data_IF_536918426825
#
_entry.id   IF_536918426825
#
_cell.length_a   1.000
_cell.length_b   1.000
_cell.length_c   1.000
_cell.angle_alpha   90.00
_cell.angle_beta   90.00
_cell.angle_gamma   90.00
#
_symmetry.space_group_name_H-M   'P 1'
#
loop_
_entity.id
_entity.type
_entity.pdbx_description
1 polymer ?
#
# COMPACT_ATOMS: atom_id res chain seq x y z
N UNK A 1 17.02 -35.71 -4.77
CA UNK A 1 17.01 -34.65 -5.72
C UNK A 1 16.04 -33.90 -5.29
N UNK A 2 15.43 -33.28 -4.31
CA UNK A 2 14.17 -32.93 -3.44
C UNK A 2 13.95 -31.28 -4.62
N UNK A 3 13.18 -31.48 -5.10
CA UNK A 3 12.30 -30.21 -5.84
C UNK A 3 11.80 -29.72 -4.22
N UNK A 4 12.58 -27.81 -4.65
CA UNK A 4 12.21 -26.88 -4.03
C UNK A 4 11.01 -26.36 -4.30
N UNK A 5 10.01 -27.31 -4.30
CA UNK A 5 8.44 -26.40 -3.96
C UNK A 5 8.55 -24.53 -3.59
N UNK A 6 8.02 -24.12 -4.87
CA UNK A 6 8.10 -22.48 -4.61
C UNK A 6 6.61 -22.32 -4.17
N UNK A 7 6.86 -21.73 -2.69
CA UNK A 7 5.68 -21.27 -2.25
C UNK A 7 4.66 -20.57 -3.06
N UNK A 8 3.25 -20.77 -2.77
CA UNK A 8 2.53 -19.74 -3.74
C UNK A 8 2.72 -18.48 -3.83
N UNK A 9 2.82 -18.08 -4.99
CA UNK A 9 3.00 -16.62 -4.99
C UNK A 9 1.82 -15.37 -3.89
N UNK A 10 1.79 -15.10 -3.28
CA UNK A 10 1.17 -13.98 -1.81
C UNK A 10 1.14 -12.76 -3.18
N UNK A 11 1.46 -12.01 -3.90
CA UNK A 11 1.54 -11.14 -4.88
C UNK A 11 -0.07 -11.22 -6.02
N UNK A 12 -0.32 -10.46 -6.65
CA UNK A 12 -0.99 -10.64 -7.56
C UNK A 12 -0.90 -10.83 -9.34
N UNK A 13 0.39 -10.49 -9.23
CA UNK A 13 0.80 -10.94 -10.19
C UNK A 13 2.75 -11.69 -9.97
N UNK A 14 3.67 -12.62 -10.45
CA UNK A 14 4.71 -13.27 -10.43
C UNK A 14 5.60 -11.47 -10.23
N UNK A 15 6.61 -11.23 -9.26
CA UNK A 15 7.23 -10.51 -9.38
C UNK A 15 8.41 -10.08 -10.62
N UNK A 16 8.21 -11.08 -11.21
CA UNK A 16 8.85 -10.81 -12.06
C UNK A 16 8.22 -9.81 -12.96
N UNK A 17 6.51 -9.77 -13.09
CA UNK A 17 6.32 -9.12 -13.81
C UNK A 17 5.73 -7.45 -13.48
N UNK A 18 5.64 -7.48 -11.89
CA UNK A 18 5.37 -6.74 -11.10
C UNK A 18 6.66 -5.66 -11.18
N UNK A 19 7.59 -6.04 -11.13
CA UNK A 19 8.96 -5.36 -10.77
C UNK A 19 8.99 -4.03 -11.68
N UNK A 20 9.35 -4.72 -13.05
CA UNK A 20 8.87 -4.03 -14.43
C UNK A 20 7.87 -2.44 -14.52
N UNK A 21 6.80 -2.93 -14.15
CA UNK A 21 5.33 -1.98 -14.15
C UNK A 21 5.49 -0.84 -12.87
N UNK A 22 6.06 -1.23 -11.72
CA UNK A 22 6.40 -1.03 -10.81
C UNK A 22 7.99 0.45 -10.76
N UNK A 23 8.48 -0.69 -11.30
CA UNK A 23 9.91 0.52 -12.42
C UNK A 23 9.74 1.65 -13.33
N UNK A 24 8.67 1.70 -14.12
CA UNK A 24 7.64 2.22 -14.98
C UNK A 24 6.98 3.51 -14.40
N UNK A 25 6.54 2.69 -13.92
CA UNK A 25 5.38 3.58 -12.32
C UNK A 25 6.30 4.73 -11.85
N UNK A 26 7.46 4.48 -11.46
CA UNK A 26 8.17 5.19 -10.45
C UNK A 26 9.26 5.94 -11.58
N UNK A 27 9.66 5.80 -12.57
CA UNK A 27 10.68 6.42 -13.17
C UNK A 27 9.89 7.44 -13.80
N UNK A 28 8.69 7.84 -14.17
CA UNK A 28 7.51 8.64 -14.42
C UNK A 28 7.15 9.61 -13.32
N UNK A 29 7.65 9.20 -12.06
CA UNK A 29 7.22 10.12 -11.30
C UNK A 29 8.04 10.77 -10.42
N UNK A 30 9.04 9.89 -10.59
CA UNK A 30 10.27 11.02 -9.62
C UNK A 30 10.82 11.61 -10.22
N UNK A 31 11.60 13.01 -9.77
CA UNK A 31 12.17 14.06 -10.20
C UNK A 31 13.54 13.58 -10.89
N UNK A 32 14.23 13.62 -12.03
CA UNK A 32 15.22 13.68 -12.16
C UNK A 32 16.24 14.04 -11.36
N UNK A 33 17.29 13.07 -11.01
CA UNK A 33 18.21 13.97 -9.79
C UNK A 33 18.87 14.82 -10.41
N UNK A 34 18.97 15.85 -9.69
CA UNK A 34 19.68 16.82 -9.63
C UNK A 34 21.45 16.18 -9.74
N UNK A 35 22.11 16.01 -10.85
CA UNK A 35 23.42 15.40 -11.30
C UNK A 35 24.43 16.70 -10.26
N UNK A 36 24.49 16.70 -8.87
CA UNK A 36 25.27 17.18 -8.05
C UNK A 36 26.26 17.07 -8.22
N UNK A 37 27.62 18.14 -8.30
CA UNK A 37 29.45 17.57 -8.33
C UNK A 37 29.78 16.94 -7.29
N UNK A 38 30.41 15.60 -7.73
CA UNK A 38 30.61 14.40 -6.48
C UNK A 38 30.72 12.99 -7.07
N UNK A 39 31.48 11.96 -6.31
CA UNK A 39 31.59 11.06 -6.56
C UNK A 39 29.73 10.43 -7.04
N UNK A 40 30.24 9.31 -8.21
CA UNK A 40 29.03 8.75 -8.81
C UNK A 40 28.35 7.95 -7.55
N UNK A 41 26.60 8.40 -7.42
CA UNK A 41 25.94 7.47 -6.45
C UNK A 41 25.85 6.82 -7.19
N UNK A 42 26.43 4.97 -6.35
CA UNK A 42 26.51 3.67 -6.16
C UNK A 42 24.94 3.13 -6.45
N UNK A 43 23.96 3.68 -6.05
CA UNK A 43 22.96 3.47 -6.14
C UNK A 43 21.74 4.43 -6.44
N UNK A 44 20.72 4.34 -7.47
CA UNK A 44 19.80 5.21 -7.79
C UNK A 44 19.16 5.80 -6.74
N UNK A 45 18.32 6.59 -6.24
CA UNK A 45 16.84 6.58 -5.90
C UNK A 45 15.79 5.80 -5.89
N UNK A 46 15.41 5.65 -7.47
CA UNK A 46 14.61 4.83 -7.84
C UNK A 46 14.97 3.07 -7.14
N UNK A 47 16.17 2.94 -7.51
CA UNK A 47 16.49 1.35 -7.01
C UNK A 47 16.24 1.13 -5.72
N UNK A 48 16.61 2.58 -4.84
CA UNK A 48 16.53 2.26 -3.57
C UNK A 48 15.15 1.81 -2.90
N UNK A 49 13.97 3.13 -3.66
CA UNK A 49 12.61 3.38 -3.55
C UNK A 49 12.04 1.48 -4.02
N UNK A 50 12.58 1.09 -4.78
CA UNK A 50 12.11 -0.33 -5.59
C UNK A 50 12.42 -1.56 -4.65
N UNK A 51 13.62 -1.45 -3.91
CA UNK A 51 14.11 -1.99 -2.76
C UNK A 51 12.83 -1.69 -1.29
N UNK A 52 13.16 -0.80 -1.26
CA UNK A 52 11.61 -0.88 0.21
C UNK A 52 10.36 -1.55 -0.21
N UNK A 53 9.92 -1.27 -1.11
CA UNK A 53 8.91 -1.29 -2.17
C UNK A 53 8.54 -2.44 -2.09
N UNK A 54 9.56 -3.89 -2.66
CA UNK A 54 9.29 -4.80 -3.02
C UNK A 54 9.57 -5.42 -1.93
N UNK A 55 10.22 -5.16 -0.84
CA UNK A 55 10.24 -5.95 0.40
C UNK A 55 9.15 -5.79 1.23
N UNK A 56 8.66 -4.23 0.94
CA UNK A 56 7.46 -4.06 1.57
C UNK A 56 6.40 -5.24 1.27
N UNK A 57 6.01 -5.29 -0.28
CA UNK A 57 5.08 -5.96 -0.71
C UNK A 57 5.33 -7.44 -0.12
N UNK A 58 6.68 -7.74 -0.24
CA UNK A 58 7.15 -9.20 0.03
C UNK A 58 6.97 -9.62 1.50
N UNK A 59 6.82 -8.69 2.65
CA UNK A 59 6.43 -8.58 4.12
C UNK A 59 8.29 -8.89 4.38
N UNK A 60 9.15 -8.66 3.81
CA UNK A 60 10.33 -9.02 4.01
C UNK A 60 11.03 -7.84 5.18
N UNK A 61 11.72 -8.23 6.05
CA UNK A 61 12.45 -6.99 7.06
C UNK A 61 13.69 -6.82 5.93
N UNK A 62 14.29 -5.74 6.14
CA UNK A 62 15.60 -5.00 5.06
C UNK A 62 16.64 -6.12 4.94
N UNK A 63 17.16 -6.88 6.12
CA UNK A 63 17.78 -8.17 6.19
C UNK A 63 17.62 -9.84 5.38
N UNK A 64 16.39 -9.80 5.56
CA UNK A 64 15.82 -10.85 5.07
C UNK A 64 15.78 -10.32 2.94
N UNK A 65 15.41 -9.19 2.79
CA UNK A 65 15.45 -8.99 1.37
C UNK A 65 16.98 -8.69 1.04
N UNK A 66 17.79 -8.27 1.88
CA UNK A 66 19.37 -8.27 1.58
C UNK A 66 20.26 -9.72 1.10
N UNK A 67 19.48 -10.44 1.68
CA UNK A 67 19.19 -12.57 1.73
C UNK A 67 19.21 -12.91 0.73
N UNK A 68 17.89 -12.36 0.13
CA UNK A 68 17.21 -12.76 -1.29
C UNK A 68 17.77 -11.85 -2.21
N UNK A 69 18.49 -11.15 -2.28
CA UNK A 69 19.16 -10.08 -3.03
C UNK A 69 20.43 -10.79 -3.31
N UNK A 70 20.78 -11.30 -2.67
CA UNK A 70 22.71 -12.15 -2.59
C UNK A 70 21.90 -13.09 -3.33
N UNK A 71 20.88 -14.41 -3.01
CA UNK A 71 20.58 -15.63 -3.45
C UNK A 71 19.91 -15.57 -4.40
N UNK A 72 18.93 -14.34 -5.28
CA UNK A 72 18.65 -14.24 -6.98
C UNK A 72 19.12 -12.35 -7.43
N UNK A 73 20.18 -12.97 -7.96
CA UNK A 73 20.88 -11.95 -8.68
C UNK A 73 19.45 -11.07 -10.00
N UNK A 74 18.78 -12.35 -10.29
CA UNK A 74 17.81 -11.90 -11.64
C UNK A 74 16.86 -10.61 -10.90
N UNK A 75 16.41 -11.39 -9.39
CA UNK A 75 15.44 -10.01 -9.18
C UNK A 75 16.24 -8.68 -8.64
N UNK A 76 17.64 -8.74 -8.45
CA UNK A 76 18.93 -7.83 -7.97
C UNK A 76 19.03 -6.97 -8.86
N UNK A 77 19.13 -7.51 -10.17
CA UNK A 77 19.37 -6.63 -11.60
C UNK A 77 17.97 -5.79 -12.18
N UNK A 78 16.89 -6.73 -11.87
CA UNK A 78 15.64 -5.83 -12.07
C UNK A 78 14.81 -4.92 -11.01
N UNK A 79 15.48 -4.79 -9.91
CA UNK A 79 15.51 -3.97 -9.13
C UNK A 79 16.51 -2.67 -9.51
N UNK A 80 17.20 -2.42 -10.50
CA UNK A 80 18.18 -1.89 -10.82
C UNK A 80 19.58 -1.73 -10.07
N UNK A 81 19.61 -2.81 -9.20
CA UNK A 81 21.06 -3.23 -7.90
C UNK A 81 22.12 -3.90 -8.65
N UNK A 82 22.94 -3.10 -9.18
CA UNK A 82 24.17 -3.72 -9.42
C UNK A 82 24.88 -4.76 -8.28
N UNK A 83 24.85 -4.39 -7.28
CA UNK A 83 25.53 -4.54 -5.74
C UNK A 83 24.20 -4.47 -4.84
N UNK A 84 24.19 -5.56 -3.98
CA UNK A 84 23.47 -5.35 -2.51
C UNK A 84 24.01 -4.07 -1.79
N UNK A 85 22.83 -3.51 -1.30
CA UNK A 85 23.02 -1.96 -0.38
C UNK A 85 22.78 -2.39 0.70
N UNK A 86 24.07 -1.64 1.47
CA UNK A 86 24.47 -1.65 2.74
C UNK A 86 23.33 -1.49 3.82
N UNK A 87 23.28 -1.89 5.02
CA UNK A 87 22.01 -1.47 5.75
C UNK A 87 22.49 -0.01 6.12
N UNK A 88 23.96 0.63 6.57
CA UNK A 88 23.85 1.92 6.68
C UNK A 88 23.44 2.86 5.21
N UNK A 89 24.05 2.37 4.08
CA UNK A 89 23.45 2.83 2.54
C UNK A 89 21.61 3.11 2.96
N UNK A 90 20.87 1.95 3.19
CA UNK A 90 19.64 1.63 3.40
C UNK A 90 19.14 2.58 4.45
N UNK A 91 19.61 2.70 5.51
CA UNK A 91 19.24 3.90 6.58
C UNK A 91 19.33 5.19 6.18
N UNK A 92 20.50 5.56 5.77
CA UNK A 92 20.37 6.96 5.59
C UNK A 92 20.01 7.37 3.91
N UNK A 93 19.99 6.95 2.90
CA UNK A 93 19.00 6.75 1.99
C UNK A 93 17.79 7.35 1.92
N UNK A 94 17.37 6.29 2.54
CA UNK A 94 15.74 6.22 2.34
C UNK A 94 15.12 7.19 3.46
N UNK A 95 15.34 7.56 4.08
CA UNK A 95 15.16 9.01 4.60
C UNK A 95 14.70 10.24 3.50
N UNK A 96 15.77 10.14 2.54
CA UNK A 96 15.80 10.98 1.87
C UNK A 96 15.10 10.75 0.47
N UNK A 97 14.41 9.69 0.03
CA UNK A 97 13.70 8.84 -0.62
C UNK A 97 12.26 9.57 -1.00
N UNK A 98 11.82 10.15 -2.06
CA UNK A 98 10.49 10.98 -2.06
C UNK A 98 9.11 9.96 -2.30
N UNK A 99 9.04 9.57 -0.35
CA UNK A 99 7.77 9.01 -0.71
C UNK A 99 6.34 9.85 -1.01
N UNK A 100 6.30 11.24 -1.00
CA UNK A 100 5.05 11.27 -1.21
C UNK A 100 4.68 11.26 -2.85
N UNK A 101 5.62 10.81 -4.00
CA UNK A 101 5.35 10.72 -5.71
C UNK A 101 4.57 9.42 -5.64
N UNK A 102 4.13 8.99 -4.91
CA UNK A 102 3.05 8.03 -4.42
C UNK A 102 1.66 8.39 -5.55
N UNK A 103 1.67 9.66 -5.15
CA UNK A 103 0.20 10.85 -5.60
C UNK A 103 0.53 11.34 -6.83
N UNK A 104 0.66 10.87 -8.16
CA UNK A 104 1.24 11.74 -9.24
C UNK A 104 0.06 10.32 -10.60
N UNK A 105 -0.87 10.77 -10.84
CA UNK A 105 -1.35 10.47 -12.31
C UNK A 105 -2.29 11.37 -13.25
N UNK A 106 -2.20 11.72 -14.46
CA UNK A 106 -2.56 12.96 -15.04
C UNK A 106 -4.37 12.52 -15.09
N UNK A 107 -5.08 13.23 -14.63
CA UNK A 107 -6.47 12.91 -14.05
C UNK A 107 -7.46 13.07 -15.36
N UNK A 108 -7.72 12.10 -16.04
CA UNK A 108 -8.30 11.56 -17.29
C UNK A 108 -9.62 11.52 -16.31
N UNK A 109 -10.63 12.32 -16.50
CA UNK A 109 -12.33 12.21 -16.46
C UNK A 109 -12.96 13.57 -15.61
N UNK A 110 -13.59 14.47 -16.15
CA UNK A 110 -14.73 15.55 -15.60
C UNK A 110 -15.42 14.19 -14.93
N UNK A 111 -15.72 13.57 -14.41
CA UNK A 111 -16.87 12.06 -13.49
C UNK A 111 -16.28 12.30 -12.21
N UNK A 112 -17.11 11.86 -11.27
CA UNK A 112 -17.29 11.43 -9.87
C UNK A 112 -16.19 10.56 -9.49
N UNK A 113 -15.05 10.88 -9.18
CA UNK A 113 -14.12 10.05 -8.64
C UNK A 113 -14.69 8.66 -7.84
N UNK A 114 -13.96 7.44 -8.44
CA UNK A 114 -14.12 6.54 -7.42
C UNK A 114 -12.73 6.38 -6.84
N UNK A 115 -12.65 5.88 -5.27
CA UNK A 115 -11.73 5.57 -4.45
C UNK A 115 -11.91 4.16 -3.71
N UNK A 116 -10.72 3.32 -4.30
CA UNK A 116 -10.82 2.01 -3.41
C UNK A 116 -10.13 1.97 -2.24
N UNK A 117 -10.43 1.57 -1.04
CA UNK A 117 -9.40 1.57 0.10
C UNK A 117 -9.75 -0.21 0.51
N UNK A 118 -8.61 -1.07 0.86
CA UNK A 118 -8.25 -2.26 0.98
C UNK A 118 -6.95 -2.64 1.73
N UNK A 119 -6.98 -3.72 2.36
CA UNK A 119 -5.91 -4.23 3.22
C UNK A 119 -5.46 -5.62 2.65
N UNK A 120 -4.34 -6.16 2.71
CA UNK A 120 -3.67 -7.24 2.15
C UNK A 120 -2.87 -7.75 3.40
N UNK A 121 -2.92 -9.37 3.60
CA UNK A 121 -1.91 -9.68 4.58
C UNK A 121 -0.70 -9.77 4.09
N UNK A 122 0.04 -9.71 5.13
CA UNK A 122 1.56 -10.32 4.35
C UNK A 122 2.34 -10.97 5.07
N UNK A 123 2.76 -12.30 4.79
CA UNK A 123 3.33 -12.94 6.35
C UNK A 123 5.11 -12.71 6.60
N UNK A 124 5.14 -12.67 7.86
CA UNK A 124 6.73 -12.39 8.15
C UNK A 124 6.92 -13.54 8.94
N UNK A 125 8.34 -13.73 8.95
CA UNK A 125 9.29 -14.35 9.74
C UNK A 125 8.62 -14.62 11.06
N UNK A 126 9.08 -15.64 11.96
CA UNK A 126 8.53 -15.58 13.44
C UNK A 126 9.67 -14.82 14.01
N UNK A 127 10.74 -14.60 13.47
CA UNK A 127 11.98 -13.45 14.42
C UNK A 127 11.68 -11.86 14.07
N UNK A 128 10.63 -11.83 13.38
CA UNK A 128 10.45 -10.40 12.94
C UNK A 128 9.71 -9.42 14.09
N UNK A 129 10.31 -9.20 15.19
CA UNK A 129 9.35 -8.21 16.29
C UNK A 129 8.95 -7.55 16.20
N UNK A 130 8.67 -6.63 15.00
CA UNK A 130 7.39 -6.01 14.56
C UNK A 130 6.66 -6.35 14.21
N UNK A 131 6.32 -7.81 13.77
CA UNK A 131 5.07 -8.16 13.42
C UNK A 131 4.62 -8.65 14.62
N UNK A 132 3.08 -9.07 13.92
CA UNK A 132 2.12 -9.70 14.95
C UNK A 132 1.53 -10.37 14.35
N UNK A 133 0.54 -11.53 15.10
CA UNK A 133 -0.59 -12.20 14.91
C UNK A 133 -2.17 -11.22 14.54
N UNK A 134 -2.46 -11.31 13.20
CA UNK A 134 -3.67 -10.90 12.73
C UNK A 134 -4.56 -12.29 12.13
N UNK A 135 -6.27 -11.80 11.97
CA UNK A 135 -6.84 -13.01 11.66
C UNK A 135 -7.05 -12.58 9.86
N UNK A 136 -7.15 -13.17 9.48
CA UNK A 136 -7.38 -12.98 7.70
C UNK A 136 -8.43 -13.41 7.64
N UNK A 137 -9.26 -13.07 6.41
CA UNK A 137 -10.69 -13.01 5.40
C UNK A 137 -11.40 -14.46 6.17
N UNK A 138 -10.25 -15.61 5.30
CA UNK A 138 -10.30 -17.08 5.96
C UNK A 138 -10.89 -17.34 7.22
N UNK A 139 -10.80 -16.56 8.06
CA UNK A 139 -10.46 -16.87 9.38
C UNK A 139 -9.47 -17.39 10.38
N UNK A 140 -8.17 -17.70 9.23
CA UNK A 140 -6.87 -18.18 9.58
C UNK A 140 -5.98 -17.10 10.61
N UNK A 141 -5.07 -17.69 11.36
CA UNK A 141 -4.43 -16.94 12.19
C UNK A 141 -2.68 -16.79 11.12
N UNK A 142 -2.51 -15.10 10.84
CA UNK A 142 -1.34 -14.85 9.41
C UNK A 142 -0.69 -13.84 10.66
N UNK A 143 0.92 -14.36 11.05
CA UNK A 143 1.85 -13.77 11.67
C UNK A 143 2.76 -13.04 10.55
N UNK A 144 2.24 -11.29 11.10
CA UNK A 144 3.09 -10.60 9.71
C UNK A 144 2.60 -8.92 9.71
N UNK A 145 2.35 -8.47 8.65
CA UNK A 145 1.32 -7.30 8.31
C UNK A 145 0.11 -7.06 7.69
N UNK A 146 -0.09 -5.86 7.66
CA UNK A 146 -0.93 -5.47 6.54
C UNK A 146 -0.97 -4.40 5.91
N UNK A 147 -1.03 -4.99 4.57
CA UNK A 147 -0.79 -3.29 3.22
C UNK A 147 -2.33 -2.55 3.03
N UNK A 148 -2.00 -1.58 3.63
CA UNK A 148 -3.42 -0.93 3.63
C UNK A 148 -3.24 0.26 2.06
N UNK A 149 -3.94 0.14 1.07
CA UNK A 149 -4.00 0.30 -0.03
C UNK A 149 -5.21 1.44 0.10
N UNK A 150 -5.11 3.38 -0.20
CA UNK A 150 -6.13 3.70 -1.10
C UNK A 150 -5.67 4.43 -2.66
N UNK A 151 -6.93 3.74 -3.41
CA UNK A 151 -6.60 4.13 -4.80
C UNK A 151 -7.37 4.94 -5.71
N UNK A 152 -7.39 5.19 -6.29
CA UNK A 152 -8.11 5.90 -7.41
C UNK A 152 -8.14 5.43 -8.45
N UNK A 153 -9.59 4.92 -8.58
CA UNK A 153 -9.82 3.62 -9.44
C UNK A 153 -10.17 4.10 -11.40
N UNK A 154 -10.04 5.66 -11.00
CA UNK A 154 -10.21 5.79 -12.81
C UNK A 154 -8.71 6.04 -13.21
N UNK A 155 -7.87 6.81 -12.28
CA UNK A 155 -6.06 6.89 -12.78
C UNK A 155 -5.97 5.97 -12.06
N UNK A 156 -5.58 4.95 -11.87
CA UNK A 156 -5.07 3.89 -10.50
C UNK A 156 -3.97 4.32 -9.60
N UNK A 157 -4.11 6.03 -9.54
CA UNK A 157 -3.24 6.19 -8.80
C UNK A 157 -3.35 5.90 -7.26
N UNK A 158 -2.08 5.27 -6.64
CA UNK A 158 -2.15 5.29 -4.86
C UNK A 158 -1.84 6.76 -4.46
N UNK A 159 -3.28 6.89 -3.62
CA UNK A 159 -3.41 8.01 -2.78
C UNK A 159 -3.03 8.34 -1.27
N UNK A 160 -2.94 6.80 -0.88
CA UNK A 160 -1.70 6.85 0.42
C UNK A 160 -2.13 5.15 0.21
N UNK A 161 -0.83 4.86 1.07
CA UNK A 161 -0.22 3.47 1.53
C UNK A 161 0.35 3.86 3.35
N UNK A 162 -0.25 2.60 4.00
CA UNK A 162 0.66 2.20 5.36
C UNK A 162 0.82 1.25 5.10
N UNK A 163 1.24 0.50 5.95
CA UNK A 163 2.22 -0.92 6.75
C UNK A 163 1.32 -0.92 7.82
N UNK A 164 1.18 -1.50 8.40
CA UNK A 164 1.25 -1.93 9.93
C UNK A 164 1.12 -3.49 10.18
N UNK A 165 1.49 -3.74 11.90
CA UNK A 165 1.01 -5.02 12.03
C UNK A 165 -0.07 -6.00 12.43
N UNK A 166 0.01 -7.21 11.74
CA UNK A 166 -1.37 -7.40 11.42
C UNK A 166 -2.75 -7.60 12.26
N UNK A 167 -1.77 -7.42 13.99
CA UNK A 167 -3.23 -7.31 14.88
C UNK A 167 -3.43 -5.70 14.77
N UNK A 168 -3.58 -4.67 13.90
CA UNK A 168 -4.06 -3.80 14.05
C UNK A 168 -5.38 -3.72 13.48
N UNK A 169 -6.22 -2.85 14.14
CA UNK A 169 -7.38 -2.49 13.10
C UNK A 169 -7.36 -1.80 11.68
N UNK A 170 -8.38 -1.97 10.74
CA UNK A 170 -8.26 -0.84 9.84
C UNK A 170 -8.86 0.04 9.78
N UNK A 171 -9.61 -0.01 10.35
CA UNK A 171 -10.89 1.31 10.38
C UNK A 171 -10.11 2.86 10.82
N UNK A 172 -9.46 2.81 12.17
CA UNK A 172 -8.29 3.58 12.55
C UNK A 172 -7.20 4.12 10.98
N UNK A 173 -6.90 3.02 10.31
CA UNK A 173 -6.06 3.20 9.40
C UNK A 173 -6.17 4.21 8.39
N UNK A 174 -7.81 3.26 8.05
CA UNK A 174 -8.28 4.30 7.06
C UNK A 174 -8.47 5.49 6.91
N UNK A 175 -8.75 5.88 8.44
CA UNK A 175 -8.83 6.96 8.75
C UNK A 175 -7.91 8.25 8.22
N UNK A 176 -6.62 7.80 8.63
CA UNK A 176 -5.39 8.32 8.79
C UNK A 176 -5.52 8.27 6.92
N UNK A 177 -5.40 7.57 6.20
CA UNK A 177 -5.50 7.40 4.76
C UNK A 177 -6.52 8.28 3.89
N UNK A 178 -7.47 8.63 4.59
CA UNK A 178 -8.69 9.64 4.23
C UNK A 178 -8.31 11.23 4.64
N UNK A 179 -8.02 11.16 5.81
CA UNK A 179 -7.60 12.70 5.51
C UNK A 179 -6.89 12.94 4.92
N UNK A 180 -5.60 12.77 4.31
CA UNK A 180 -4.71 13.01 3.34
C UNK A 180 -5.10 13.14 1.86
N UNK A 181 -6.38 12.98 1.53
CA UNK A 181 -7.07 13.06 0.23
C UNK A 181 -7.06 14.20 -0.16
N UNK A 182 -6.50 14.76 -1.14
CA UNK A 182 -6.91 16.18 -1.57
C UNK A 182 -8.06 16.37 -2.75
N UNK A 183 -8.66 17.50 -1.94
CA UNK A 183 -9.97 17.97 -2.56
C UNK A 183 -9.54 19.13 -3.85
N UNK A 184 -10.02 19.19 -5.17
CA UNK A 184 -10.30 20.07 -6.22
C UNK A 184 -11.62 21.11 -5.86
N UNK A 185 -11.36 22.14 -6.02
CA UNK A 185 -12.69 23.29 -6.02
C UNK A 185 -13.24 22.98 -7.52
N UNK A 186 -14.65 22.82 -7.27
CA UNK A 186 -15.50 21.79 -8.21
C UNK A 186 -15.77 20.51 -8.32
N UNK A 187 -15.18 20.15 -8.03
CA UNK A 187 -14.74 18.35 -8.13
C UNK A 187 -16.20 17.79 -7.28
N UNK A 188 -17.15 17.18 -7.97
CA UNK A 188 -17.83 16.13 -7.28
C UNK A 188 -17.53 15.24 -6.61
N UNK A 189 -18.26 15.15 -5.32
CA UNK A 189 -17.77 14.08 -4.37
C UNK A 189 -17.57 13.12 -4.29
N UNK A 190 -16.04 12.58 -4.29
CA UNK A 190 -15.79 11.53 -4.38
C UNK A 190 -16.33 10.05 -3.54
N UNK A 191 -16.44 8.95 -4.47
CA UNK A 191 -17.19 7.73 -3.12
C UNK A 191 -15.44 7.18 -3.05
N UNK A 192 -16.04 6.68 -1.97
CA UNK A 192 -14.89 5.98 -1.34
C UNK A 192 -15.63 4.45 -1.10
N UNK A 193 -15.21 3.47 -1.92
CA UNK A 193 -15.68 2.15 -1.67
C UNK A 193 -14.51 1.21 -0.89
N UNK A 194 -15.23 0.70 0.12
CA UNK A 194 -13.63 0.06 1.41
C UNK A 194 -14.93 -1.12 1.91
N UNK A 195 -13.95 -2.49 2.00
CA UNK A 195 -14.13 -3.67 3.37
C UNK A 195 -14.77 -2.88 4.11
N UNK A 196 -16.01 -4.20 4.64
CA UNK A 196 -16.39 -3.97 6.05
C UNK A 196 -15.34 -3.70 7.18
N UNK A 197 -13.86 -4.17 7.24
CA UNK A 197 -13.20 -3.55 8.24
C UNK A 197 -13.18 -2.15 8.62
N UNK A 198 -13.10 -1.73 7.47
CA UNK A 198 -12.85 0.09 7.35
C UNK A 198 -14.24 0.70 8.24
N UNK A 199 -15.61 0.16 8.04
CA UNK A 199 -16.65 0.51 9.24
C UNK A 199 -16.45 1.15 10.17
N UNK A 200 -16.68 2.04 10.71
CA UNK A 200 -16.43 3.34 11.13
C UNK A 200 -17.17 4.32 11.23
N UNK A 201 -17.88 4.77 12.64
CA UNK A 201 -18.71 6.34 12.70
C UNK A 201 -18.15 7.39 12.73
N UNK A 202 -16.59 7.17 12.39
CA UNK A 202 -15.67 8.19 12.96
C UNK A 202 -15.11 8.56 11.13
N UNK A 203 -14.98 7.45 10.72
CA UNK A 203 -14.74 7.57 9.45
C UNK A 203 -15.83 8.02 8.08
N UNK A 204 -17.22 7.60 8.70
CA UNK A 204 -18.32 8.33 8.11
C UNK A 204 -18.59 9.72 8.33
N UNK A 205 -18.18 10.13 9.49
CA UNK A 205 -17.89 11.48 10.06
C UNK A 205 -16.65 12.04 9.36
N UNK A 206 -16.09 11.37 8.95
CA UNK A 206 -14.57 12.20 8.44
C UNK A 206 -15.19 12.52 6.52
N UNK A 207 -15.48 11.22 6.28
CA UNK A 207 -15.77 11.37 4.89
C UNK A 207 -16.90 11.98 4.49
N UNK A 208 -17.81 12.72 5.65
CA UNK A 208 -18.94 13.40 5.30
C UNK A 208 -18.29 14.83 5.44
N UNK A 209 -17.36 15.54 6.48
CA UNK A 209 -16.85 16.48 6.71
C UNK A 209 -15.93 17.06 5.86
N UNK A 210 -15.07 16.23 4.63
CA UNK A 210 -14.14 16.01 3.83
C UNK A 210 -14.99 16.67 2.48
N UNK A 211 -16.47 15.80 2.14
CA UNK A 211 -17.28 16.26 1.14
C UNK A 211 -17.00 15.30 0.36
N UNK A 212 -16.98 13.75 0.93
CA UNK A 212 -16.66 12.37 0.56
C UNK A 212 -17.88 11.87 0.94
N UNK A 213 -18.06 10.36 -0.10
CA UNK A 213 -19.20 9.21 0.57
C UNK A 213 -18.46 7.88 0.97
N UNK A 214 -18.29 7.68 2.14
CA UNK A 214 -17.97 6.69 2.12
C UNK A 214 -18.74 5.39 1.69
N UNK A 215 -18.91 4.26 1.11
CA UNK A 215 -19.80 3.24 1.30
C UNK A 215 -19.07 2.04 1.55
N UNK A 216 -19.27 1.20 2.63
CA UNK A 216 -18.71 -0.30 2.96
C UNK A 216 -19.79 -0.99 2.99
N UNK A 217 -19.15 -2.48 3.36
CA UNK A 217 -19.94 -3.61 3.87
C UNK A 217 -20.17 -3.40 5.26
N UNK A 218 -21.14 -3.92 5.83
CA UNK A 218 -21.00 -3.79 7.58
C UNK A 218 -20.61 -4.97 8.24
N UNK A 219 -19.81 -4.60 9.22
CA UNK A 219 -19.04 -5.18 9.85
C UNK A 219 -19.57 -6.10 11.11
N UNK A 220 -19.89 -7.32 10.29
CA UNK A 220 -20.89 -8.16 11.56
C UNK A 220 -20.08 -8.33 12.92
N UNK A 221 -19.26 -8.71 13.07
CA UNK A 221 -18.68 -8.27 14.37
C UNK A 221 -19.55 -7.50 14.83
N UNK A 222 -19.73 -6.08 14.82
CA UNK A 222 -20.13 -5.06 15.17
C UNK A 222 -21.44 -5.38 15.90
N UNK A 223 -22.19 -6.34 15.60
CA UNK A 223 -23.85 -6.60 15.75
C UNK A 223 -24.83 -5.66 15.15
N UNK A 224 -26.11 -5.56 15.61
CA UNK A 224 -26.86 -4.41 14.42
C UNK A 224 -26.05 -3.22 14.39
N UNK A 225 -26.52 -2.76 12.90
CA UNK A 225 -25.96 -1.38 12.54
C UNK A 225 -26.70 0.30 13.68
N UNK A 226 -25.70 0.28 14.30
CA UNK A 226 -26.16 1.76 15.28
C UNK A 226 -25.03 3.12 14.82
N UNK A 227 -26.15 4.00 14.70
CA UNK A 227 -25.41 5.42 14.36
C UNK A 227 -25.70 6.16 13.25
N UNK A 228 -25.32 7.47 12.72
CA UNK A 228 -26.51 8.26 11.64
C UNK A 228 -25.61 7.70 9.99
N UNK A 229 -23.86 7.39 10.27
CA UNK A 229 -23.23 7.19 9.55
C UNK A 229 -23.17 5.65 8.92
N UNK A 230 -23.85 4.75 9.60
CA UNK A 230 -23.99 3.66 9.50
C UNK A 230 -25.47 3.32 8.60
N UNK A 231 -26.12 3.85 9.30
CA UNK A 231 -27.91 3.76 8.59
C UNK A 231 -28.21 4.22 7.36
N UNK A 232 -27.22 5.56 7.32
CA UNK A 232 -27.16 5.71 5.64
C UNK A 232 -26.48 5.24 4.92
N UNK A 233 -25.46 4.32 5.10
CA UNK A 233 -24.20 3.61 4.44
C UNK A 233 -25.50 2.72 3.67
N UNK A 234 -25.75 1.64 4.94
CA UNK A 234 -26.86 0.75 4.58
C UNK A 234 -27.75 1.14 3.21
N UNK A 235 -28.66 2.48 3.64
CA UNK A 235 -29.78 3.08 2.65
C UNK A 235 -29.19 2.88 1.26
N UNK A 236 -27.45 3.57 0.92
CA UNK A 236 -27.05 3.94 0.36
C UNK A 236 -26.78 2.35 -0.91
N UNK A 237 -26.45 1.09 -0.06
CA UNK A 237 -26.46 0.21 -0.98
C UNK A 237 -27.93 -0.82 -1.48
N UNK A 238 -29.06 -0.24 -0.53
CA UNK A 238 -30.33 -1.17 -1.01
C UNK A 238 -30.76 -0.45 -2.20
N UNK A 239 -30.48 0.55 -2.50
CA UNK A 239 -30.47 1.55 -3.90
C UNK A 239 -30.06 0.97 -5.32
N UNK A 240 -29.20 0.22 -5.20
CA UNK A 240 -28.54 -0.58 -6.44
C UNK A 240 -28.82 -1.41 -7.00
#
# INVERSE_FOLDING_TARGET
MEEHQTPPSILPLPLEELVPLLQAWLQARLPEGERKPGRPRTFSDLSLFLFHLVRALLGFSSERMRRELVRNPRLRKRLGLERVPSSATLSERSRKLPWPLLRGGKRVGRGRRVLAMDATLLPAQRSDGEAAWGVGSDGGWVYGYKLHLLVDLDTGEVLALRVTPASWHDSPVGRGMLWGVERFPGEKPPVVVADAAYEGEANFRLTRRRGMLLVTGHNRRRGRPKGRGRLLNLRRRGRG
#
